data_IF_232185236279
#
_entry.id   IF_232185236279
#
_cell.length_a   1.000
_cell.length_b   1.000
_cell.length_c   1.000
_cell.angle_alpha   90.00
_cell.angle_beta   90.00
_cell.angle_gamma   90.00
#
_symmetry.space_group_name_H-M   'P 1'
#
loop_
_entity.id
_entity.type
_entity.pdbx_description
1 polymer ?
#
# COMPACT_ATOMS: atom_id res chain seq x y z
N UNK A 1 24.82 5.60 -3.62
CA UNK A 1 23.21 5.47 -3.51
C UNK A 1 22.53 4.12 -4.12
N UNK A 2 23.27 3.16 -4.95
CA UNK A 2 22.50 2.40 -5.26
C UNK A 2 22.31 1.06 -4.33
N UNK A 3 23.37 0.66 -3.00
CA UNK A 3 23.05 -0.11 -1.91
C UNK A 3 22.08 -0.14 -1.16
N UNK A 4 22.01 1.19 -0.72
CA UNK A 4 20.60 1.51 0.51
C UNK A 4 19.57 0.48 -0.30
N UNK A 5 19.30 1.48 -1.40
CA UNK A 5 17.76 0.88 -1.98
C UNK A 5 17.34 -0.67 -2.63
N UNK A 6 18.91 -1.12 -2.68
CA UNK A 6 18.81 -2.89 -3.20
C UNK A 6 18.70 -3.51 -1.76
N UNK A 7 19.03 -3.14 -0.32
CA UNK A 7 19.12 -3.66 0.91
C UNK A 7 17.53 -3.66 1.43
N UNK A 8 16.83 -2.40 1.02
CA UNK A 8 15.80 -2.11 1.86
C UNK A 8 14.83 -3.58 0.97
N UNK A 9 14.87 -3.10 -0.53
CA UNK A 9 14.06 -4.14 -1.57
C UNK A 9 14.35 -5.41 -0.75
N UNK A 10 15.72 -5.96 -0.41
CA UNK A 10 16.11 -6.85 0.13
C UNK A 10 15.04 -7.72 1.28
N UNK A 11 15.06 -6.35 2.26
CA UNK A 11 14.73 -6.45 3.49
C UNK A 11 12.91 -6.64 3.37
N UNK A 12 12.51 -5.87 2.36
CA UNK A 12 11.01 -6.04 1.92
C UNK A 12 10.66 -7.42 1.46
N UNK A 13 11.41 -8.25 0.56
CA UNK A 13 11.50 -9.89 0.56
C UNK A 13 11.28 -10.47 1.48
N UNK A 14 12.31 -9.91 2.39
CA UNK A 14 12.19 -11.27 3.61
C UNK A 14 11.50 -11.37 4.65
N UNK A 15 10.92 -10.11 4.62
CA UNK A 15 9.67 -9.83 5.03
C UNK A 15 8.00 -10.40 4.77
N UNK A 16 8.41 -10.53 3.55
CA UNK A 16 6.95 -11.01 2.62
C UNK A 16 7.36 -12.05 2.38
N UNK A 17 8.14 -12.59 2.35
CA UNK A 17 8.35 -13.99 2.82
C UNK A 17 8.12 -15.17 3.63
N UNK A 18 8.80 -13.78 4.95
CA UNK A 18 7.87 -14.56 6.23
C UNK A 18 6.54 -14.78 6.95
N UNK A 19 5.59 -13.82 5.87
CA UNK A 19 4.64 -14.14 5.85
C UNK A 19 3.76 -15.05 4.43
N UNK A 20 4.87 -15.87 4.08
CA UNK A 20 4.19 -16.66 3.30
C UNK A 20 3.37 -17.92 4.37
N UNK A 21 1.97 -18.51 3.36
CA UNK A 21 1.44 -19.42 4.40
C UNK A 21 1.79 -21.05 4.49
N UNK A 22 2.72 -21.09 3.74
CA UNK A 22 3.82 -22.23 3.55
C UNK A 22 4.50 -22.25 5.35
N UNK A 23 4.75 -21.27 5.87
CA UNK A 23 6.18 -20.99 6.64
C UNK A 23 5.02 -21.43 8.27
N UNK A 24 3.67 -21.70 8.38
CA UNK A 24 2.82 -21.62 9.44
C UNK A 24 2.81 -23.39 10.02
N UNK A 25 3.65 -23.86 8.95
CA UNK A 25 4.09 -25.86 9.14
C UNK A 25 4.83 -26.09 9.57
N UNK A 26 5.69 -25.15 9.65
CA UNK A 26 7.19 -25.66 10.18
C UNK A 26 7.51 -24.79 11.82
N UNK A 27 7.36 -25.79 12.98
CA UNK A 27 7.95 -25.61 14.30
C UNK A 27 8.76 -24.63 14.55
N UNK A 28 9.53 -24.38 13.62
CA UNK A 28 10.44 -23.31 13.93
C UNK A 28 9.56 -21.88 14.63
N UNK A 29 9.87 -21.64 15.47
CA UNK A 29 9.63 -20.09 16.42
C UNK A 29 9.84 -19.15 15.00
N UNK A 30 8.93 -18.51 14.64
CA UNK A 30 8.77 -17.45 13.61
C UNK A 30 9.76 -16.38 13.97
N UNK A 31 10.75 -15.93 13.05
CA UNK A 31 11.45 -14.98 12.95
C UNK A 31 11.00 -13.76 13.32
N UNK A 32 9.60 -13.71 13.17
CA UNK A 32 9.14 -12.35 14.07
C UNK A 32 8.61 -13.11 15.34
N UNK A 33 8.54 -14.33 15.87
CA UNK A 33 8.12 -14.25 17.28
C UNK A 33 9.47 -13.65 17.53
N UNK A 34 10.51 -13.79 17.43
CA UNK A 34 12.20 -13.48 17.66
C UNK A 34 12.05 -12.38 17.89
N UNK A 35 12.01 -11.60 17.00
CA UNK A 35 12.07 -10.40 16.53
C UNK A 35 10.32 -9.08 17.75
N UNK A 36 9.95 -10.00 17.32
CA UNK A 36 8.41 -9.04 17.86
C UNK A 36 8.09 -9.62 19.35
N UNK A 37 8.00 -10.47 20.15
CA UNK A 37 8.03 -11.07 21.19
C UNK A 37 6.26 -11.60 21.06
N UNK A 38 5.89 -13.09 21.91
CA UNK A 38 4.30 -13.60 22.33
C UNK A 38 3.23 -12.46 22.76
N UNK A 39 3.21 -11.76 22.14
CA UNK A 39 1.67 -10.60 22.49
C UNK A 39 1.53 -10.01 21.36
N UNK A 40 0.61 -10.65 21.28
CA UNK A 40 -0.09 -10.74 19.43
C UNK A 40 -0.78 -8.84 19.16
N UNK A 41 -1.12 -8.54 19.91
CA UNK A 41 -1.69 -7.04 19.96
C UNK A 41 -0.06 -5.56 19.59
N UNK A 42 0.98 -6.22 20.10
CA UNK A 42 2.70 -5.51 20.30
C UNK A 42 2.75 -5.72 19.09
N UNK A 43 2.50 -7.36 18.37
CA UNK A 43 3.24 -7.62 17.28
C UNK A 43 2.35 -7.15 16.29
N UNK A 44 0.77 -7.05 16.02
CA UNK A 44 0.29 -6.32 15.24
C UNK A 44 0.75 -5.08 14.86
N UNK A 45 0.84 -4.58 15.95
CA UNK A 45 1.38 -3.11 16.17
C UNK A 45 2.92 -2.51 15.50
N UNK A 46 3.76 -3.85 15.37
CA UNK A 46 4.80 -3.77 14.94
C UNK A 46 4.74 -3.90 13.37
N UNK A 47 3.66 -5.07 13.07
CA UNK A 47 3.52 -5.31 11.26
C UNK A 47 2.94 -4.20 10.42
N UNK A 48 1.90 -3.20 12.01
CA UNK A 48 1.79 -1.90 11.31
C UNK A 48 2.11 -1.12 10.49
N UNK A 49 3.18 -0.91 11.28
CA UNK A 49 4.39 0.41 11.76
C UNK A 49 5.36 0.08 10.60
N UNK A 50 5.98 -1.31 10.38
CA UNK A 50 6.59 -2.02 9.10
C UNK A 50 5.77 -1.26 7.70
N UNK A 51 4.75 -1.63 7.89
CA UNK A 51 3.47 -1.92 6.74
C UNK A 51 3.63 -0.28 6.20
N UNK A 52 3.44 0.38 7.08
CA UNK A 52 3.91 2.56 7.19
C UNK A 52 4.99 2.63 6.58
N UNK A 53 5.92 2.01 7.21
CA UNK A 53 7.09 2.65 6.31
C UNK A 53 7.31 2.04 5.11
N UNK A 54 7.49 0.78 4.62
CA UNK A 54 7.04 0.79 3.66
C UNK A 54 6.39 1.19 2.46
N UNK A 55 5.02 1.66 2.99
CA UNK A 55 3.43 2.61 1.91
C UNK A 55 4.45 3.96 1.65
N UNK A 56 5.11 4.51 2.88
CA UNK A 56 5.74 5.58 2.84
C UNK A 56 7.18 6.11 1.72
N UNK A 57 7.84 4.63 1.70
CA UNK A 57 8.94 4.37 0.80
C UNK A 57 8.52 4.43 -0.78
N UNK A 58 7.39 3.83 -1.15
CA UNK A 58 7.12 3.69 -1.92
C UNK A 58 6.19 5.17 -2.56
N UNK A 59 5.87 5.39 -1.53
CA UNK A 59 5.06 7.27 -2.06
C UNK A 59 6.72 7.75 -2.31
N UNK A 60 7.38 7.57 -1.69
CA UNK A 60 8.64 8.44 -1.73
C UNK A 60 9.83 8.45 -3.17
N UNK A 61 9.51 6.92 -3.80
CA UNK A 61 9.72 6.56 -4.71
C UNK A 61 11.22 5.71 -4.62
N UNK A 62 11.88 5.77 -3.23
CA UNK A 62 12.74 4.69 -2.37
C UNK A 62 12.63 3.54 -3.43
N UNK A 63 11.21 2.88 -3.22
CA UNK A 63 11.41 1.17 -3.95
C UNK A 63 10.17 1.85 -5.08
N UNK A 64 10.41 1.26 -5.95
CA UNK A 64 9.60 1.09 -6.96
C UNK A 64 8.61 -0.25 -6.76
N UNK A 65 7.10 0.66 -7.19
CA UNK A 65 6.31 -0.40 -6.97
C UNK A 65 5.78 -1.62 -7.51
N UNK A 66 6.66 -1.86 -8.59
CA UNK A 66 7.41 -3.33 -9.00
C UNK A 66 7.48 -4.30 -8.19
N UNK A 67 8.42 -3.63 -6.78
CA UNK A 67 8.13 -4.69 -6.09
C UNK A 67 7.02 -5.68 -5.62
N UNK A 68 5.87 -5.37 -6.25
CA UNK A 68 4.81 -5.84 -6.07
C UNK A 68 4.49 -7.55 -7.00
N UNK A 69 5.58 -7.65 -7.72
CA UNK A 69 5.56 -8.81 -8.36
C UNK A 69 5.74 -10.13 -7.69
N UNK A 70 5.99 -9.99 -6.48
CA UNK A 70 7.05 -11.00 -5.40
C UNK A 70 6.02 -10.77 -4.54
N UNK A 71 4.96 -10.73 -4.37
CA UNK A 71 4.17 -11.02 -3.36
C UNK A 71 3.18 -11.56 -3.93
N UNK A 72 2.71 -12.97 -3.27
CA UNK A 72 1.75 -13.93 -3.01
C UNK A 72 0.47 -13.65 -3.16
N UNK A 73 0.02 -12.14 -3.66
CA UNK A 73 -1.37 -11.53 -2.95
C UNK A 73 -2.89 -12.89 -3.36
N UNK A 74 -2.53 -13.23 -3.84
CA UNK A 74 -3.55 -14.34 -4.31
C UNK A 74 -4.28 -15.35 -3.46
N UNK A 75 -3.15 -16.06 -3.15
CA UNK A 75 -3.63 -17.21 -1.87
C UNK A 75 -2.23 -17.54 -1.05
N UNK A 76 -1.27 -16.78 -1.03
CA UNK A 76 -0.11 -17.10 -0.19
C UNK A 76 0.25 -16.14 0.66
N UNK A 77 -0.40 -15.71 1.28
CA UNK A 77 -0.15 -14.95 3.29
C UNK A 77 -0.89 -15.69 3.72
N UNK A 78 -0.34 -15.53 4.90
CA UNK A 78 -0.85 -15.54 6.08
C UNK A 78 -1.93 -14.08 6.61
N UNK A 79 -2.56 -14.14 7.87
CA UNK A 79 -3.45 -13.07 8.47
C UNK A 79 -2.39 -12.53 8.73
N UNK A 80 -0.88 -12.36 9.00
CA UNK A 80 -0.64 -10.98 9.01
C UNK A 80 0.05 -10.67 8.30
N UNK A 81 0.64 -11.28 6.82
CA UNK A 81 0.86 -11.18 5.80
C UNK A 81 -0.47 -10.32 4.97
N UNK A 82 -1.71 -10.50 5.07
CA UNK A 82 -2.87 -9.87 5.17
C UNK A 82 -2.76 -8.33 5.42
N UNK A 83 -2.44 -8.44 6.87
CA UNK A 83 -2.31 -7.55 7.66
C UNK A 83 -1.47 -6.19 6.90
N UNK A 84 -0.05 -7.09 6.90
CA UNK A 84 0.73 -5.69 6.57
C UNK A 84 0.48 -5.29 4.65
N UNK A 85 0.31 -6.05 4.17
CA UNK A 85 -0.10 -5.39 2.65
C UNK A 85 -1.27 -4.38 2.65
N UNK A 86 -2.48 -5.14 3.36
CA UNK A 86 -3.55 -3.93 3.93
C UNK A 86 -3.20 -2.82 4.13
N UNK A 87 -2.30 -3.06 5.33
CA UNK A 87 -1.72 -1.68 5.68
C UNK A 87 -0.92 -0.76 4.98
N UNK A 88 0.33 -1.56 4.58
CA UNK A 88 0.42 -0.83 3.32
C UNK A 88 0.24 -0.21 2.26
N UNK A 89 -0.90 -0.62 1.56
CA UNK A 89 -1.63 0.15 0.49
C UNK A 89 -2.37 1.00 0.84
N UNK A 90 -3.14 0.94 2.66
CA UNK A 90 -4.07 2.07 3.32
C UNK A 90 -2.39 3.41 3.39
N UNK A 91 -1.66 3.25 4.09
CA UNK A 91 -0.60 3.83 4.46
C UNK A 91 -0.14 4.99 2.77
N UNK A 92 0.01 3.94 1.57
CA UNK A 92 0.42 4.73 0.65
C UNK A 92 -0.46 5.20 0.03
N UNK A 93 -1.71 4.86 -0.46
CA UNK A 93 -3.05 5.66 -0.92
C UNK A 93 -3.82 7.12 0.15
N UNK A 94 -3.42 7.07 1.63
CA UNK A 94 -3.79 7.85 2.27
C UNK A 94 -2.21 8.95 1.93
N UNK A 95 -1.33 8.33 1.49
CA UNK A 95 0.09 9.70 1.16
C UNK A 95 -0.55 10.28 -0.13
N UNK A 96 -0.64 9.16 -1.21
CA UNK A 96 -1.02 10.18 -1.98
C UNK A 96 -2.22 10.90 -1.88
N UNK A 97 -3.81 10.21 -1.31
CA UNK A 97 -4.46 11.32 -1.13
C UNK A 97 -4.51 13.01 -0.48
N UNK A 98 -3.66 12.55 0.74
CA UNK A 98 -2.59 14.26 1.41
C UNK A 98 -2.36 15.09 -0.02
N UNK A 99 -1.24 14.22 -0.75
CA UNK A 99 -0.30 15.31 -1.44
C UNK A 99 -1.28 15.55 -2.81
N UNK A 100 -1.65 14.84 -3.02
CA UNK A 100 -3.20 15.17 -3.70
C UNK A 100 -4.28 16.31 -4.27
N UNK A 101 -4.14 16.61 -2.53
CA UNK A 101 -5.04 17.53 -1.92
C UNK A 101 -4.82 19.22 -2.16
N UNK A 102 -5.62 19.66 -3.14
CA UNK A 102 -5.34 20.80 -3.44
C UNK A 102 -6.97 21.54 -2.70
N UNK A 103 -6.41 22.91 -2.46
CA UNK A 103 -7.86 23.93 -1.60
C UNK A 103 -8.04 24.57 -2.79
N UNK A 104 -9.17 24.79 -3.41
CA UNK A 104 -9.44 26.01 -4.44
C UNK A 104 -9.87 26.72 -3.78
N UNK A 105 -10.02 28.18 -3.48
CA UNK A 105 -10.42 29.28 -3.44
C UNK A 105 -11.56 29.45 -4.27
N UNK A 106 -12.40 29.39 -4.45
CA UNK A 106 -13.61 29.75 -5.71
C UNK A 106 -14.09 31.48 -5.91
N UNK A 107 -13.35 32.05 -4.57
CA UNK A 107 -13.06 33.65 -5.10
C UNK A 107 -12.30 34.11 -3.37
N UNK A 108 -11.78 35.42 -3.22
CA UNK A 108 -10.45 35.95 -2.47
C UNK A 108 -11.54 36.18 -1.17
N UNK A 109 -13.10 36.39 -0.86
CA UNK A 109 -14.43 36.59 0.15
C UNK A 109 -14.82 35.51 -0.02
N UNK A 110 -14.63 34.01 -0.03
CA UNK A 110 -15.42 32.81 -0.06
C UNK A 110 -15.32 32.44 1.01
N UNK A 111 -15.93 32.14 2.30
CA UNK A 111 -15.77 31.58 3.17
C UNK A 111 -15.40 29.24 3.08
N UNK A 112 -15.93 29.37 1.70
CA UNK A 112 -15.85 27.93 1.20
C UNK A 112 -14.88 27.79 0.00
N UNK A 113 -13.72 26.85 0.57
CA UNK A 113 -12.86 26.00 -0.37
C UNK A 113 -13.45 25.16 -0.82
N UNK A 114 -13.50 24.87 -1.56
CA UNK A 114 -13.54 23.61 -2.70
C UNK A 114 -11.92 22.63 -2.57
N UNK A 115 -12.30 21.10 -2.60
CA UNK A 115 -11.51 20.35 -2.07
C UNK A 115 -11.46 19.69 -3.62
N UNK A 116 -10.15 19.76 -4.30
CA UNK A 116 -10.13 18.68 -5.89
C UNK A 116 -8.42 18.54 -5.67
N UNK A 117 -8.62 16.93 -6.07
CA UNK A 117 -7.39 16.19 -5.96
C UNK A 117 -6.92 16.10 -7.82
N UNK A 118 -5.47 16.37 -7.86
CA UNK A 118 -4.48 15.61 -9.15
C UNK A 118 -4.13 13.83 -8.96
N UNK A 119 -4.57 13.55 -9.81
CA UNK A 119 -4.90 12.14 -10.42
C UNK A 119 -3.63 11.99 -10.67
N UNK A 120 -2.36 13.06 -11.34
CA UNK A 120 -1.49 12.13 -11.74
C UNK A 120 -0.60 12.00 -11.18
N UNK A 121 -0.19 12.04 -9.67
CA UNK A 121 0.51 11.67 -8.84
C UNK A 121 0.01 10.23 -8.73
N UNK A 122 -0.80 9.82 -8.62
CA UNK A 122 -0.76 8.14 -8.31
C UNK A 122 -0.68 7.59 -9.52
N UNK A 123 -0.65 8.08 -10.72
CA UNK A 123 -0.31 7.30 -11.76
C UNK A 123 1.36 7.36 -11.77
N UNK A 124 2.52 8.54 -11.43
CA UNK A 124 3.42 8.19 -11.40
C UNK A 124 4.08 7.56 -10.22
N UNK A 125 3.03 7.41 -9.08
CA UNK A 125 3.91 6.51 -7.91
C UNK A 125 3.30 5.26 -8.16
N UNK A 126 2.45 4.54 -8.79
CA UNK A 126 2.10 3.72 -9.05
C UNK A 126 2.55 3.18 -10.29
N UNK A 127 1.52 3.34 -11.36
CA UNK A 127 1.37 2.73 -12.65
C UNK A 127 2.73 3.09 -13.85
N UNK A 128 3.28 3.97 -13.52
CA UNK A 128 4.12 4.37 -14.70
C UNK A 128 5.68 3.74 -13.82
N UNK A 129 5.36 2.94 -12.40
CA UNK A 129 7.02 2.73 -12.06
C UNK A 129 7.32 1.07 -12.16
N UNK A 130 5.99 1.00 -12.65
CA UNK A 130 5.77 -0.94 -13.23
C UNK A 130 6.69 -1.37 -13.98
N UNK A 131 7.53 -1.97 -14.49
CA UNK A 131 8.10 -2.52 -15.57
C UNK A 131 6.74 -3.29 -16.64
N UNK A 132 7.05 -2.90 -18.17
CA UNK A 132 6.11 -3.45 -19.08
C UNK A 132 5.74 -4.95 -18.78
N UNK A 133 6.93 -5.88 -18.73
CA UNK A 133 6.91 -7.32 -18.28
C UNK A 133 6.19 -7.47 -16.98
N UNK A 134 5.42 -7.00 -16.20
CA UNK A 134 5.47 -6.97 -14.91
C UNK A 134 3.95 -6.59 -14.74
N UNK A 135 3.24 -5.62 -15.40
CA UNK A 135 2.58 -4.88 -15.56
C UNK A 135 1.11 -6.13 -15.21
N UNK A 136 1.06 -6.24 -16.28
CA UNK A 136 -0.59 -7.78 -16.37
C UNK A 136 -0.57 -8.24 -15.27
N UNK A 137 0.48 -8.66 -14.57
CA UNK A 137 0.36 -9.71 -13.72
C UNK A 137 0.22 -8.63 -12.07
N UNK A 138 0.78 -7.52 -12.13
CA UNK A 138 0.80 -6.96 -10.86
C UNK A 138 -1.13 -6.49 -10.58
N UNK A 139 -1.17 -6.05 -12.00
CA UNK A 139 -1.97 -5.37 -12.05
C UNK A 139 -3.73 -6.41 -11.70
N UNK A 140 -3.58 -7.36 -12.01
CA UNK A 140 -4.58 -8.56 -12.09
C UNK A 140 -4.87 -8.62 -10.65
N UNK A 141 -3.39 -8.91 -10.14
CA UNK A 141 -3.41 -9.09 -8.33
C UNK A 141 -4.19 -8.10 -7.87
N UNK A 142 -3.71 -6.79 -8.17
CA UNK A 142 -4.05 -5.74 -7.37
C UNK A 142 -6.30 -5.70 -7.61
N UNK A 143 -6.03 -5.59 -8.76
CA UNK A 143 -7.69 -5.37 -8.85
C UNK A 143 -8.55 -6.84 -7.87
N UNK A 144 -7.79 -7.69 -7.73
CA UNK A 144 -8.67 -9.22 -7.00
C UNK A 144 -8.26 -8.88 -5.72
N UNK A 145 -7.30 -8.36 -5.52
CA UNK A 145 -7.16 -8.01 -3.71
C UNK A 145 -7.66 -6.95 -3.44
N UNK A 146 -7.79 -6.07 -4.42
CA UNK A 146 -9.42 -4.65 -3.72
C UNK A 146 -10.50 -4.77 -3.57
N UNK A 147 -10.99 -6.04 -4.58
CA UNK A 147 -12.05 -6.61 -4.91
C UNK A 147 -12.41 -7.45 -3.62
N UNK A 148 -11.72 -8.51 -3.45
CA UNK A 148 -11.81 -9.39 -2.51
C UNK A 148 -10.99 -9.53 -0.98
N UNK A 149 -10.06 -8.67 -0.45
CA UNK A 149 -9.37 -8.67 0.96
C UNK A 149 -8.92 -7.43 1.21
N UNK A 150 -8.73 -6.17 0.13
CA UNK A 150 -8.59 -4.99 0.98
C UNK A 150 -9.83 -4.23 2.21
N UNK A 151 -9.68 -4.10 3.15
CA UNK A 151 -10.52 -3.17 4.20
C UNK A 151 -9.93 -2.11 4.71
N UNK A 152 -10.20 -0.98 4.17
CA UNK A 152 -9.96 0.07 4.60
C UNK A 152 -10.60 0.54 6.46
N UNK A 153 -11.61 0.32 6.35
CA UNK A 153 -12.01 0.83 7.41
C UNK A 153 -11.75 0.33 8.88
N UNK A 154 -10.77 -0.52 8.86
CA UNK A 154 -10.04 -1.19 10.15
C UNK A 154 -9.03 -0.12 10.60
N UNK A 155 -8.52 0.77 9.56
CA UNK A 155 -7.13 1.95 10.02
C UNK A 155 -8.08 3.16 10.07
N UNK A 156 -6.91 3.79 11.20
CA UNK A 156 -7.25 5.10 11.39
C UNK A 156 -5.33 5.29 12.00
N UNK A 157 -4.88 6.03 11.05
CA UNK A 157 -3.49 6.15 11.25
C UNK A 157 -2.93 7.65 11.26
N UNK A 158 -4.20 8.61 11.40
CA UNK A 158 -4.03 9.74 11.96
C UNK A 158 -5.14 10.12 13.07
N UNK A 159 -5.02 11.27 13.37
CA UNK A 159 -5.90 11.90 14.47
C UNK A 159 -6.77 12.36 14.07
N UNK A 160 -6.98 12.84 12.72
CA UNK A 160 -8.39 13.90 11.66
C UNK A 160 -8.94 12.54 11.24
N UNK A 161 -9.34 11.71 11.50
CA UNK A 161 -10.46 10.80 10.89
C UNK A 161 -11.02 11.30 9.60
N UNK A 162 -11.50 12.33 9.52
CA UNK A 162 -12.40 13.16 9.05
C UNK A 162 -11.84 13.45 7.47
N UNK A 163 -10.45 14.00 7.58
CA UNK A 163 -9.82 14.25 6.78
C UNK A 163 -8.91 12.72 6.37
N UNK A 164 -8.82 12.35 6.57
CA UNK A 164 -7.91 10.74 6.71
C UNK A 164 -8.98 10.18 5.77
N UNK A 165 -9.91 9.83 6.48
CA UNK A 165 -11.37 9.16 5.29
C UNK A 165 -11.74 9.93 4.32
N UNK A 166 -11.88 11.06 4.05
CA UNK A 166 -11.70 11.71 2.37
C UNK A 166 -10.98 11.23 1.74
N UNK A 167 -9.50 11.77 1.99
CA UNK A 167 -8.67 11.29 1.51
C UNK A 167 -8.26 9.87 0.37
N UNK A 168 -8.67 8.91 2.07
CA UNK A 168 -8.07 6.93 1.24
C UNK A 168 -9.27 7.03 0.67
N UNK A 169 -10.54 7.84 0.69
CA UNK A 169 -11.73 7.69 0.12
C UNK A 169 -11.66 7.71 -1.73
N UNK A 170 -11.13 8.64 -1.77
CA UNK A 170 -10.69 9.57 -2.67
C UNK A 170 -9.91 8.49 -3.25
N UNK A 171 -8.89 8.20 -3.16
CA UNK A 171 -7.41 7.38 -3.29
C UNK A 171 -7.83 6.03 -4.02
N UNK A 172 -8.20 5.36 -2.81
CA UNK A 172 -9.15 3.91 -3.49
C UNK A 172 -9.64 4.06 -4.60
N UNK A 173 -10.67 4.96 -4.67
CA UNK A 173 -11.34 5.00 -5.73
C UNK A 173 -10.63 5.24 -6.95
N UNK A 174 -10.01 6.41 -6.86
CA UNK A 174 -9.07 6.39 -8.46
C UNK A 174 -8.12 5.54 -8.64
N UNK A 175 -7.39 4.76 -7.85
CA UNK A 175 -6.77 3.71 -7.96
C UNK A 175 -7.26 2.32 -8.13
N UNK A 176 -8.93 2.06 -8.10
CA UNK A 176 -9.76 1.16 -8.84
C UNK A 176 -9.89 1.21 -10.17
N UNK A 177 -10.44 2.32 -10.05
CA UNK A 177 -10.45 3.03 -11.76
C UNK A 177 -9.23 2.32 -12.66
N UNK A 178 -7.91 3.16 -11.91
CA UNK A 178 -7.01 3.56 -12.61
C UNK A 178 -6.42 1.64 -13.21
N UNK A 179 -6.79 1.18 -12.23
CA UNK A 179 -6.12 -0.40 -12.48
C UNK A 179 -7.16 -0.95 -13.63
N UNK A 180 -8.15 -0.91 -13.40
CA UNK A 180 -9.59 -1.20 -14.65
C UNK A 180 -9.00 -0.50 -16.10
N UNK A 181 -8.36 0.85 -15.71
CA UNK A 181 -7.93 1.82 -16.80
C UNK A 181 -7.05 1.16 -17.91
N UNK A 182 -6.36 0.97 -17.09
CA UNK A 182 -4.40 0.35 -17.53
C UNK A 182 -4.78 -1.19 -17.91
N UNK A 183 -5.63 -1.99 -17.20
CA UNK A 183 -6.08 -3.42 -17.92
C UNK A 183 -6.49 -3.38 -18.85
N UNK A 184 -7.16 -2.46 -19.65
CA UNK A 184 -8.11 -2.49 -20.47
C UNK A 184 -6.82 -2.27 -21.77
N UNK A 185 -6.27 -1.60 -21.55
CA UNK A 185 -5.18 -1.09 -22.31
C UNK A 185 -4.34 -2.59 -22.58
N UNK A 186 -4.37 -3.04 -21.31
CA UNK A 186 -3.08 -4.83 -21.90
C UNK A 186 -3.80 -5.57 -22.35
N UNK A 187 -4.96 -6.01 -22.66
CA UNK A 187 -6.34 -6.71 -23.08
C UNK A 187 -6.12 -6.39 -24.96
#
# INVERSE_FOLDING_TARGET
MNGLNKFIKFQFWDIIKNFESANEDDDNESILTDLYGDFGTVRDGKITQEARLFGNLIFDRIIPFDIFKHIPILDGLNTEGELFINSLLYQLLLRIGKESEKKISKDKNSKSKSISYDSNLMDEIIFKTIQEDNQLIILKQLQWYTENKFDSSRYAFTSDKTKENRRTKWAISTFKQSIDQNLKYLE
#
